data_IF_802872493811
#
_entry.id   IF_802872493811
#
_cell.length_a   1.000
_cell.length_b   1.000
_cell.length_c   1.000
_cell.angle_alpha   90.00
_cell.angle_beta   90.00
_cell.angle_gamma   90.00
#
_symmetry.space_group_name_H-M   'P 1'
#
loop_
_entity.id
_entity.type
_entity.pdbx_description
1 polymer ?
#
# COMPACT_ATOMS: atom_id res chain seq x y z
N UNK A 1 30.72 -4.19 -20.62
CA UNK A 1 29.38 -5.71 -20.43
C UNK A 1 28.26 -5.18 -21.60
N UNK A 2 28.04 -6.28 -21.89
CA UNK A 2 26.95 -6.59 -22.74
C UNK A 2 25.89 -7.11 -21.93
N UNK A 3 25.04 -6.85 -21.64
CA UNK A 3 23.72 -7.44 -21.50
C UNK A 3 22.40 -7.90 -22.34
N UNK A 4 22.41 -9.46 -22.38
CA UNK A 4 21.58 -10.05 -22.86
C UNK A 4 20.33 -9.29 -22.81
N UNK A 5 18.74 -9.28 -23.12
CA UNK A 5 17.98 -9.31 -22.64
C UNK A 5 16.87 -10.02 -23.61
N UNK A 6 16.46 -10.99 -22.91
CA UNK A 6 15.56 -12.43 -23.48
C UNK A 6 14.17 -11.19 -23.72
N UNK A 7 13.68 -10.95 -25.42
CA UNK A 7 12.33 -10.24 -25.31
C UNK A 7 11.18 -11.60 -25.83
N UNK A 8 9.94 -11.49 -24.70
CA UNK A 8 9.22 -12.59 -25.49
C UNK A 8 8.03 -12.28 -26.15
N UNK A 9 7.91 -10.59 -25.95
CA UNK A 9 6.56 -9.98 -26.62
C UNK A 9 7.17 -9.01 -27.71
N UNK A 10 6.59 -8.75 -28.68
CA UNK A 10 6.75 -7.37 -29.19
C UNK A 10 5.38 -6.28 -28.47
N UNK A 11 4.93 -6.65 -27.49
CA UNK A 11 3.53 -6.01 -27.39
C UNK A 11 3.77 -5.54 -25.53
N UNK A 12 4.60 -6.82 -24.74
CA UNK A 12 4.39 -6.56 -23.62
C UNK A 12 5.85 -6.59 -22.96
N UNK A 13 5.60 -5.99 -21.94
CA UNK A 13 6.76 -6.26 -20.96
C UNK A 13 6.20 -6.84 -19.50
N UNK A 14 6.57 -7.94 -19.01
CA UNK A 14 6.71 -8.18 -18.38
C UNK A 14 7.08 -8.06 -16.95
N UNK A 15 8.03 -6.93 -16.72
CA UNK A 15 7.94 -6.34 -15.44
C UNK A 15 6.88 -5.19 -15.56
N UNK A 16 5.88 -5.03 -16.02
CA UNK A 16 4.56 -3.71 -15.71
C UNK A 16 3.76 -3.78 -14.49
N UNK A 17 3.78 -2.38 -14.15
CA UNK A 17 2.87 -2.23 -12.65
C UNK A 17 1.17 -3.00 -13.18
N UNK A 18 0.79 -3.19 -12.07
CA UNK A 18 -0.83 -3.92 -12.22
C UNK A 18 -1.34 -3.01 -12.85
N UNK A 19 -2.69 -3.22 -13.64
CA UNK A 19 -3.41 -2.26 -14.63
C UNK A 19 -4.60 -3.06 -15.02
N UNK A 20 -5.58 -2.78 -15.55
CA UNK A 20 -6.70 -3.25 -15.88
C UNK A 20 -6.86 -4.60 -16.40
N UNK A 21 -5.46 -4.56 -17.65
CA UNK A 21 -5.17 -5.86 -18.17
C UNK A 21 -3.48 -6.52 -18.04
N UNK A 22 -3.16 -5.87 -17.02
CA UNK A 22 -1.82 -6.72 -16.17
C UNK A 22 -2.30 -6.75 -14.93
N UNK A 23 -1.81 -8.11 -14.39
CA UNK A 23 -1.50 -8.32 -12.75
C UNK A 23 -0.34 -8.81 -12.33
N UNK A 24 0.49 -8.12 -11.86
CA UNK A 24 1.63 -7.88 -11.35
C UNK A 24 2.08 -8.63 -10.05
N UNK A 25 2.73 -9.70 -9.95
CA UNK A 25 2.65 -10.66 -8.61
C UNK A 25 3.20 -9.96 -7.35
N UNK A 26 4.01 -9.18 -7.63
CA UNK A 26 4.14 -8.13 -6.38
C UNK A 26 3.02 -7.45 -6.00
N UNK A 27 1.66 -6.92 -6.06
CA UNK A 27 0.87 -7.14 -5.91
C UNK A 27 0.07 -7.96 -4.59
N UNK A 28 0.04 -9.58 -5.18
CA UNK A 28 -0.11 -10.06 -4.16
C UNK A 28 0.46 -10.97 -3.39
N UNK A 29 -0.03 -10.84 -2.10
CA UNK A 29 0.93 -11.53 -0.86
C UNK A 29 0.51 -12.70 -1.07
N UNK A 30 -0.01 -13.80 -1.62
CA UNK A 30 0.65 -15.19 -1.99
C UNK A 30 0.76 -15.19 -2.91
N UNK A 31 1.76 -14.42 -3.97
CA UNK A 31 2.12 -14.75 -5.07
C UNK A 31 3.94 -14.35 -4.48
N UNK A 32 3.90 -14.29 -3.26
CA UNK A 32 5.30 -13.50 -3.07
C UNK A 32 5.80 -14.77 -2.48
N UNK A 33 6.80 -15.53 -2.97
CA UNK A 33 7.21 -17.13 -2.34
C UNK A 33 8.70 -16.81 -2.05
N UNK A 34 9.35 -16.36 -3.09
CA UNK A 34 10.73 -15.97 -3.30
C UNK A 34 10.91 -15.36 -1.92
N UNK A 35 12.64 -15.26 -1.19
CA UNK A 35 13.13 -14.51 -0.01
C UNK A 35 13.15 -12.95 -0.64
N UNK A 36 13.58 -13.41 -1.56
CA UNK A 36 13.77 -11.64 -2.31
C UNK A 36 12.87 -11.14 -2.66
N UNK A 37 11.05 -11.64 -2.65
CA UNK A 37 9.67 -10.61 -3.52
C UNK A 37 9.26 -10.52 -2.26
N UNK A 38 9.18 -8.57 -2.39
CA UNK A 38 8.67 -7.74 -0.96
C UNK A 38 7.42 -7.07 -1.56
N UNK A 39 6.58 -6.17 -1.60
CA UNK A 39 5.70 -5.63 -1.60
C UNK A 39 6.21 -4.17 -2.06
N UNK A 40 6.26 -3.85 -3.55
CA UNK A 40 6.88 -2.22 -3.58
C UNK A 40 6.00 -1.12 -3.16
N UNK A 41 5.16 -1.38 -2.96
CA UNK A 41 3.95 -0.14 -2.44
C UNK A 41 3.06 -0.60 -1.97
N UNK A 42 1.91 -1.76 -2.66
CA UNK A 42 0.75 -1.85 -2.21
C UNK A 42 0.13 -3.07 -2.92
N UNK A 43 -0.31 -4.22 -1.80
CA UNK A 43 -0.86 -5.53 -1.98
C UNK A 43 -2.05 -5.82 -1.36
N UNK A 44 -2.65 -6.85 -2.37
CA UNK A 44 -3.89 -7.22 -1.88
C UNK A 44 -3.55 -8.87 -1.08
N UNK A 45 -4.58 -9.73 -0.36
CA UNK A 45 -4.69 -11.65 -0.27
C UNK A 45 -4.30 -11.94 -1.31
N UNK A 46 -4.91 -12.04 -2.10
CA UNK A 46 -4.71 -12.88 -3.60
C UNK A 46 -5.69 -12.40 -4.60
N UNK A 47 -4.98 -12.92 -5.65
CA UNK A 47 -5.63 -12.05 -7.05
C UNK A 47 -6.81 -12.83 -7.28
N UNK A 48 -7.45 -14.55 -6.64
CA UNK A 48 -8.26 -14.88 -6.69
C UNK A 48 -8.76 -14.78 -5.64
N UNK A 49 -10.29 -14.54 -4.99
CA UNK A 49 -10.55 -14.65 -3.60
C UNK A 49 -11.98 -14.92 -3.86
N UNK A 50 -12.06 -16.01 -2.58
CA UNK A 50 -13.11 -16.78 -2.21
C UNK A 50 -13.65 -16.02 -0.59
N UNK A 51 -12.83 -15.18 -0.16
CA UNK A 51 -12.87 -14.61 1.56
C UNK A 51 -14.38 -13.57 1.22
N UNK A 52 -14.62 -13.07 2.20
CA UNK A 52 -16.02 -12.07 2.25
C UNK A 52 -15.23 -10.72 2.29
N UNK A 53 -13.94 -10.64 2.08
CA UNK A 53 -13.11 -9.59 2.05
C UNK A 53 -11.91 -9.18 1.23
N UNK A 54 -11.47 -8.39 1.29
CA UNK A 54 -10.17 -8.26 -0.02
C UNK A 54 -9.21 -7.23 1.51
N UNK A 55 -7.98 -8.07 1.75
CA UNK A 55 -7.10 -7.30 2.45
C UNK A 55 -6.25 -6.61 1.81
N UNK A 56 -5.94 -4.91 2.15
CA UNK A 56 -5.23 -4.22 1.41
C UNK A 56 -4.40 -4.07 1.95
N UNK A 57 -2.74 -3.73 1.71
CA UNK A 57 -1.63 -3.79 2.48
C UNK A 57 -0.86 -2.85 1.98
N UNK A 58 -0.35 -1.48 2.84
CA UNK A 58 0.51 -0.52 2.24
C UNK A 58 1.77 -0.39 2.57
N UNK A 59 3.03 -0.86 1.97
CA UNK A 59 3.68 -0.74 2.50
C UNK A 59 4.59 0.24 3.05
N UNK A 60 4.81 0.30 4.12
CA UNK A 60 5.60 1.65 4.84
C UNK A 60 7.04 2.08 4.25
N UNK A 61 7.11 3.21 3.65
CA UNK A 61 8.09 4.08 2.88
C UNK A 61 8.41 5.21 4.00
N UNK A 62 9.45 5.73 3.91
CA UNK A 62 10.11 7.13 4.31
C UNK A 62 8.92 8.38 3.89
N UNK A 63 8.26 8.05 2.72
CA UNK A 63 7.65 9.19 2.10
C UNK A 63 6.25 9.27 2.64
N UNK A 64 5.95 8.01 2.82
CA UNK A 64 4.42 8.49 3.34
C UNK A 64 4.36 9.44 4.73
N UNK A 65 5.55 9.56 5.96
CA UNK A 65 5.99 9.67 6.54
C UNK A 65 6.11 10.68 6.54
N UNK A 66 6.93 12.04 5.39
CA UNK A 66 6.70 13.08 4.57
C UNK A 66 5.49 13.74 4.48
N UNK A 67 4.79 13.08 4.03
CA UNK A 67 3.57 13.45 3.43
C UNK A 67 2.52 13.66 4.64
N UNK A 68 2.23 12.54 5.87
CA UNK A 68 2.26 13.01 7.19
C UNK A 68 2.53 14.26 7.71
N UNK A 69 3.52 14.58 7.52
CA UNK A 69 3.76 15.61 8.37
C UNK A 69 3.73 17.16 7.07
N UNK A 70 3.26 17.25 5.99
CA UNK A 70 2.92 17.98 5.36
C UNK A 70 1.04 17.83 5.82
N UNK A 71 0.64 17.17 5.56
CA UNK A 71 -0.99 17.42 6.32
C UNK A 71 -0.95 17.79 7.44
N UNK A 72 -0.28 17.14 8.22
CA UNK A 72 -0.28 17.57 9.56
C UNK A 72 0.90 18.21 10.33
N UNK A 73 1.89 19.34 10.52
CA UNK A 73 2.56 19.42 10.52
C UNK A 73 3.27 19.28 11.97
N UNK A 74 2.13 19.71 12.98
CA UNK A 74 2.06 19.40 14.09
C UNK A 74 3.23 17.92 15.08
N UNK A 75 3.14 16.86 13.51
CA UNK A 75 3.19 15.90 13.91
C UNK A 75 4.68 15.46 13.86
N UNK A 76 5.54 16.14 12.73
CA UNK A 76 6.60 16.66 12.47
C UNK A 76 7.86 16.88 14.04
N UNK A 77 8.57 16.12 13.84
CA UNK A 77 9.89 15.77 15.09
C UNK A 77 10.55 17.31 15.21
N UNK A 78 11.27 17.84 15.91
CA UNK A 78 12.23 18.70 16.24
C UNK A 78 13.82 18.24 15.39
N UNK A 79 13.80 17.37 15.75
CA UNK A 79 14.98 16.62 15.52
C UNK A 79 14.48 14.96 14.44
N UNK A 80 14.59 15.37 13.17
CA UNK A 80 14.63 13.95 12.28
C UNK A 80 15.35 12.59 12.52
N UNK A 81 15.24 11.66 13.51
CA UNK A 81 15.94 10.56 13.84
C UNK A 81 15.87 8.84 12.56
N UNK A 82 14.62 9.32 11.91
CA UNK A 82 14.76 8.40 10.80
C UNK A 82 16.31 8.33 10.03
N UNK A 83 16.17 6.70 9.62
CA UNK A 83 17.18 6.14 8.39
C UNK A 83 18.24 5.25 9.35
N UNK A 84 19.41 5.40 8.95
CA UNK A 84 20.47 4.32 9.20
C UNK A 84 21.19 5.32 10.94
N UNK A 85 21.25 5.15 11.71
CA UNK A 85 21.46 5.40 13.42
C UNK A 85 22.75 4.33 13.65
N UNK A 86 23.01 5.03 15.24
CA UNK A 86 24.34 4.55 15.45
C UNK A 86 23.30 3.30 16.71
N UNK A 87 23.45 2.11 17.05
CA UNK A 87 22.87 2.11 18.24
C UNK A 87 21.84 2.18 19.42
N UNK A 88 22.60 3.35 19.74
CA UNK A 88 22.21 3.81 20.99
C UNK A 88 20.74 5.16 20.86
N UNK A 89 20.94 5.32 18.88
CA UNK A 89 20.38 6.22 18.59
C UNK A 89 18.74 5.34 18.41
N UNK A 90 19.14 4.37 17.71
CA UNK A 90 18.00 3.34 17.72
C UNK A 90 16.80 2.97 19.26
N UNK A 91 17.60 2.84 19.76
CA UNK A 91 16.83 2.29 21.47
C UNK A 91 16.07 3.42 21.98
N UNK A 92 16.40 5.03 21.37
CA UNK A 92 15.52 6.14 21.73
C UNK A 92 14.51 6.49 20.67
N UNK A 93 14.66 5.93 19.86
CA UNK A 93 13.71 6.42 18.22
C UNK A 93 12.45 5.86 18.43
N UNK A 94 11.38 6.48 18.22
CA UNK A 94 9.96 6.64 18.17
C UNK A 94 8.99 7.35 18.92
N UNK A 95 7.92 7.67 19.18
CA UNK A 95 7.45 8.33 19.98
C UNK A 95 6.46 7.52 20.88
N UNK A 96 6.71 7.74 22.43
CA UNK A 96 6.07 6.66 23.33
C UNK A 96 4.68 7.22 23.71
N UNK A 97 4.35 8.66 23.06
CA UNK A 97 2.77 9.18 22.95
C UNK A 97 1.77 8.82 22.60
N UNK A 98 0.99 8.16 22.89
CA UNK A 98 -0.06 7.20 22.47
C UNK A 98 -1.42 8.23 21.68
N UNK A 99 -1.18 9.70 21.90
CA UNK A 99 -1.78 10.82 21.33
C UNK A 99 -0.93 10.89 20.31
N UNK A 100 -0.01 11.22 19.79
CA UNK A 100 0.99 11.17 18.58
C UNK A 100 0.71 10.00 17.63
N UNK A 101 0.71 8.91 18.18
CA UNK A 101 0.81 7.97 17.14
C UNK A 101 -0.97 7.48 16.88
N UNK A 102 -2.01 8.31 17.58
CA UNK A 102 -3.22 8.26 17.02
C UNK A 102 -3.31 9.22 16.36
N UNK A 103 -3.14 10.46 16.58
CA UNK A 103 -2.92 11.22 15.63
C UNK A 103 -2.08 11.29 14.22
N UNK A 104 -1.29 10.33 13.92
CA UNK A 104 -0.10 9.82 13.08
C UNK A 104 -1.21 8.85 12.16
N UNK A 105 -1.94 7.89 12.72
CA UNK A 105 -2.77 7.23 12.17
C UNK A 105 -4.18 7.74 11.75
N UNK A 106 -4.51 8.73 12.22
CA UNK A 106 -5.69 9.28 12.09
C UNK A 106 -5.94 10.54 10.38
N UNK A 107 -4.49 11.12 10.38
CA UNK A 107 -4.02 11.69 9.54
C UNK A 107 -3.24 10.87 8.42
N UNK A 108 -2.85 9.34 8.33
CA UNK A 108 -2.65 8.45 7.21
C UNK A 108 -3.54 8.31 6.60
N UNK A 109 -5.02 7.53 7.91
CA UNK A 109 -6.52 7.43 7.26
C UNK A 109 -7.00 8.10 6.45
N UNK A 110 -6.60 10.03 6.60
CA UNK A 110 -7.40 10.73 5.73
C UNK A 110 -6.64 11.09 4.76
N UNK A 111 -5.19 10.10 4.21
CA UNK A 111 -4.56 10.17 2.97
C UNK A 111 -5.09 9.44 2.24
N UNK A 112 -5.11 8.21 2.43
CA UNK A 112 -5.54 7.24 1.56
C UNK A 112 -6.62 7.01 1.20
N UNK A 113 -7.47 6.51 0.55
CA UNK A 113 -8.74 5.86 0.18
C UNK A 113 -8.68 4.31 -1.00
N UNK A 114 -9.78 3.72 -0.60
CA UNK A 114 -9.98 2.32 -1.09
C UNK A 114 -10.87 2.08 -2.20
N UNK A 115 -10.80 2.22 -3.59
CA UNK A 115 -11.93 1.52 -3.74
C UNK A 115 -12.20 0.82 -5.00
N UNK A 116 -13.40 0.11 -5.22
CA UNK A 116 -13.34 -1.16 -5.81
C UNK A 116 -14.25 -0.98 -7.01
N UNK A 117 -13.65 -1.16 -8.07
CA UNK A 117 -14.56 -0.39 -9.68
C UNK A 117 -14.52 0.70 -9.08
N UNK A 118 -15.86 1.22 -9.03
CA UNK A 118 -16.31 2.91 -8.62
C UNK A 118 -16.84 3.23 -7.67
N UNK A 119 -17.02 2.28 -6.53
CA UNK A 119 -17.38 2.50 -5.25
C UNK A 119 -16.65 2.92 -4.06
N UNK A 120 -16.64 3.51 -3.44
CA UNK A 120 -15.84 3.99 -2.26
C UNK A 120 -15.90 3.39 -1.29
N UNK A 121 -14.79 2.58 -0.65
CA UNK A 121 -15.19 2.35 0.35
C UNK A 121 -14.20 2.84 1.99
N UNK A 122 -15.00 2.98 2.79
CA UNK A 122 -14.38 3.29 4.21
C UNK A 122 -13.52 2.51 4.31
N UNK A 123 -12.14 2.94 4.67
CA UNK A 123 -10.85 2.25 5.17
C UNK A 123 -10.73 2.75 6.71
N UNK A 124 -9.94 1.79 7.15
CA UNK A 124 -9.69 2.01 9.03
C UNK A 124 -8.14 1.09 8.83
N UNK A 125 -7.67 1.80 8.04
CA UNK A 125 -5.98 1.57 8.13
C UNK A 125 -5.24 1.23 9.50
N UNK A 126 -4.86 0.39 10.18
CA UNK A 126 -3.53 -0.13 11.46
C UNK A 126 -2.02 -0.40 10.87
N UNK A 127 -1.20 -0.35 11.81
CA UNK A 127 -0.33 -0.69 11.42
C UNK A 127 0.19 -2.00 11.53
N UNK A 128 0.59 -2.86 10.48
CA UNK A 128 0.97 -4.04 10.62
C UNK A 128 1.77 -4.45 9.83
N UNK A 129 2.53 -6.09 9.76
CA UNK A 129 3.48 -6.69 9.26
C UNK A 129 2.90 -7.41 7.81
N UNK A 130 3.34 -8.13 7.39
CA UNK A 130 3.16 -8.73 6.14
C UNK A 130 3.53 -10.29 6.41
N UNK A 131 3.26 -11.17 6.20
CA UNK A 131 4.01 -13.04 6.50
C UNK A 131 5.22 -12.92 6.55
N UNK A 132 6.23 -11.85 5.21
CA UNK A 132 7.36 -11.52 5.01
C UNK A 132 7.96 -10.68 5.90
N UNK A 133 7.15 -10.16 6.91
CA UNK A 133 7.52 -9.11 8.28
C UNK A 133 7.77 -7.75 7.73
N UNK A 134 7.64 -7.83 6.29
CA UNK A 134 7.05 -6.17 5.80
C UNK A 134 6.25 -5.38 7.02
N UNK A 135 6.64 -4.14 7.24
CA UNK A 135 5.76 -3.49 7.73
C UNK A 135 5.28 -2.29 7.27
N UNK A 136 4.36 -2.11 7.02
CA UNK A 136 2.94 -1.23 6.71
C UNK A 136 1.96 -1.09 7.32
N UNK A 137 0.95 -0.79 6.26
CA UNK A 137 -0.55 -0.27 7.14
C UNK A 137 -1.65 -1.47 6.53
N UNK A 138 -2.45 -2.30 7.02
CA UNK A 138 -3.40 -3.07 6.39
C UNK A 138 -4.70 -2.40 6.79
N UNK A 139 -5.81 -2.54 6.65
CA UNK A 139 -7.47 -2.86 6.30
C UNK A 139 -7.65 -4.23 5.45
N UNK A 140 -9.18 -4.20 5.79
CA UNK A 140 -10.22 -5.01 5.34
C UNK A 140 -11.11 -4.87 5.21
N UNK A 141 -11.43 -4.66 3.80
CA UNK A 141 -12.44 -4.36 2.94
C UNK A 141 -13.86 -5.25 2.41
N UNK A 142 -14.64 -5.27 3.50
CA UNK A 142 -16.11 -6.29 3.01
C UNK A 142 -16.43 -6.58 1.64
N UNK A 143 -16.52 -7.56 1.02
CA UNK A 143 -16.62 -7.47 -0.63
C UNK A 143 -18.01 -8.26 -0.34
N UNK A 144 -18.57 -9.05 0.72
CA UNK A 144 -19.93 -10.04 0.26
C UNK A 144 -20.75 -9.70 -0.43
N UNK A 145 -21.16 -8.49 -1.25
CA UNK A 145 -22.46 -7.65 -1.76
C UNK A 145 -21.80 -7.13 -3.17
N UNK A 146 -20.24 -7.61 -3.61
CA UNK A 146 -20.06 -7.87 -5.01
C UNK A 146 -20.52 -8.93 -6.11
N UNK A 147 -20.50 -8.51 -7.33
CA UNK A 147 -20.89 -9.51 -8.17
C UNK A 147 -19.60 -10.33 -8.29
N UNK A 148 -19.85 -11.73 -8.64
CA UNK A 148 -19.08 -12.75 -9.07
C UNK A 148 -18.02 -12.07 -10.30
N UNK A 149 -16.78 -12.52 -10.37
CA UNK A 149 -15.97 -12.17 -11.15
C UNK A 149 -14.87 -11.25 -11.32
N UNK A 150 -14.62 -10.52 -12.03
CA UNK A 150 -13.28 -9.84 -12.16
C UNK A 150 -13.57 -7.87 -11.75
N UNK A 151 -12.99 -7.36 -10.88
CA UNK A 151 -13.06 -6.55 -10.11
C UNK A 151 -11.93 -5.84 -10.33
N UNK A 152 -11.69 -4.23 -10.25
CA UNK A 152 -10.80 -2.91 -9.95
C UNK A 152 -10.49 -2.33 -8.87
N UNK A 153 -9.36 -3.45 -8.16
CA UNK A 153 -8.89 -2.49 -6.73
C UNK A 153 -8.12 -0.98 -6.99
N UNK A 154 -8.92 -0.24 -6.77
CA UNK A 154 -7.50 1.43 -6.50
C UNK A 154 -7.58 2.07 -5.46
N UNK A 155 -6.16 2.12 -4.86
CA UNK A 155 -5.83 2.53 -3.64
C UNK A 155 -5.36 3.90 -4.48
N UNK A 156 -6.17 5.19 -3.68
CA UNK A 156 -5.88 6.15 -3.71
C UNK A 156 -5.28 7.18 -2.72
N UNK A 157 -4.45 8.16 -3.10
CA UNK A 157 -3.77 8.98 -2.27
C UNK A 157 -3.75 10.50 -2.32
N UNK A 158 -3.94 11.10 -1.47
CA UNK A 158 -4.35 12.63 -1.63
C UNK A 158 -3.10 13.09 -1.55
N UNK A 159 -3.02 14.15 -2.47
CA UNK A 159 -1.61 14.81 -2.66
C UNK A 159 -1.32 16.39 -2.96
N UNK A 160 -0.74 16.99 -2.31
CA UNK A 160 -0.64 18.78 -2.00
C UNK A 160 -0.26 19.32 -3.40
N UNK A 161 -0.87 19.90 -4.15
CA UNK A 161 -0.25 20.78 -4.87
C UNK A 161 -0.47 22.29 -4.64
N UNK A 162 0.52 22.88 -5.24
CA UNK A 162 0.49 24.32 -5.05
C UNK A 162 -0.16 24.75 -4.01
N UNK A 163 -1.43 24.73 -4.66
CA UNK A 163 -2.74 25.46 -3.81
C UNK A 163 -4.01 24.75 -3.72
N UNK A 164 -4.06 23.27 -4.12
CA UNK A 164 -4.93 22.92 -3.70
C UNK A 164 -4.68 20.59 -3.55
N UNK A 165 -5.29 20.17 -3.03
CA UNK A 165 -5.53 18.74 -2.61
C UNK A 165 -5.83 17.73 -3.90
N UNK A 166 -4.99 17.42 -4.83
CA UNK A 166 -6.25 16.09 -5.71
C UNK A 166 -5.64 14.56 -4.69
N UNK A 167 -6.40 13.99 -5.65
CA UNK A 167 -6.92 12.42 -5.35
C UNK A 167 -5.87 11.83 -6.56
N UNK A 168 -4.43 10.79 -6.47
CA UNK A 168 -4.04 10.20 -7.36
C UNK A 168 -4.03 8.59 -7.03
N UNK A 169 -4.25 7.67 -7.88
CA UNK A 169 -4.36 6.46 -8.02
C UNK A 169 -2.69 6.16 -7.76
N UNK A 170 -2.62 5.13 -6.71
CA UNK A 170 -1.73 5.01 -6.01
C UNK A 170 -1.23 3.25 -6.62
N UNK A 171 -2.19 2.68 -6.44
CA UNK A 171 -1.91 1.44 -7.61
C UNK A 171 -3.63 0.69 -8.18
N UNK A 172 -3.47 0.38 -8.97
CA UNK A 172 -4.68 0.05 -9.38
C UNK A 172 -4.32 -2.09 -9.93
N UNK A 173 -5.25 -2.79 -8.99
CA UNK A 173 -4.72 -4.08 -8.67
C UNK A 173 -5.87 -4.83 -9.28
N UNK A 174 -6.33 -5.76 -10.26
CA UNK A 174 -7.12 -6.46 -10.71
C UNK A 174 -7.47 -7.59 -9.56
N UNK A 175 -8.65 -7.88 -9.37
CA UNK A 175 -8.54 -9.35 -8.51
C UNK A 175 -9.92 -9.64 -9.09
N UNK A 176 -10.26 -11.10 -8.64
CA UNK A 176 -11.52 -12.08 -9.12
C UNK A 176 -12.13 -12.40 -7.88
N UNK A 177 -13.16 -12.31 -7.83
CA UNK A 177 -14.02 -12.94 -6.60
C UNK A 177 -15.15 -13.78 -7.06
N UNK A 178 -15.06 -15.16 -6.41
CA UNK A 178 -15.49 -16.11 -6.06
C UNK A 178 -16.00 -17.00 -4.87
N UNK A 179 -17.20 -16.55 -4.32
CA UNK A 179 -17.58 -16.77 -2.92
C UNK A 179 -17.98 -18.26 -3.06
N UNK A 180 -17.40 -19.30 -1.88
CA UNK A 180 -17.83 -20.92 -1.99
C UNK A 180 -18.95 -20.51 -1.55
#
# INVERSE_FOLDING_TARGET
MTSLYYNQSNYFNFIEDSSNNISNSLNYEDMLVEESDFIKNIAINSKVISEPYVKVFIAFDKFIEDEIYQFNPSLKPEEDTRGITSEIGSMNSGSNDSSLKSDYLKTFNTLYSVEIDSTLYKTDFVLGKTVKKQNGFETYIGIKNIEEGKHMLYVKRRELKESDTISKTEASIPFWYYPD
#
